data_IF_937337300372
#
_entry.id   IF_937337300372
#
_cell.length_a   1.000
_cell.length_b   1.000
_cell.length_c   1.000
_cell.angle_alpha   90.00
_cell.angle_beta   90.00
_cell.angle_gamma   90.00
#
_symmetry.space_group_name_H-M   'P 1'
#
loop_
_entity.id
_entity.type
_entity.pdbx_description
1 polymer ?
#
# COMPACT_ATOMS: atom_id res chain seq x y z
N UNK A 1 -17.22 0.69 -7.11
CA UNK A 1 -18.17 -0.05 -6.48
C UNK A 1 -19.41 0.96 -5.84
N UNK A 2 -18.68 1.90 -5.39
CA UNK A 2 -20.14 2.90 -4.90
C UNK A 2 -21.25 3.62 -5.39
N UNK A 3 -20.12 3.89 -6.68
CA UNK A 3 -21.46 4.73 -8.37
C UNK A 3 -22.02 3.74 -8.35
N UNK A 4 -22.01 2.43 -8.66
CA UNK A 4 -22.46 1.06 -8.90
C UNK A 4 -23.86 1.06 -8.22
N UNK A 5 -23.33 1.00 -6.61
CA UNK A 5 -24.21 1.08 -5.89
C UNK A 5 -25.74 1.78 -6.18
N UNK A 6 -25.26 3.51 -5.96
CA UNK A 6 -26.20 4.39 -6.53
C UNK A 6 -26.94 4.17 -7.58
N UNK A 7 -26.39 3.89 -8.51
CA UNK A 7 -27.39 3.46 -9.64
C UNK A 7 -28.71 1.99 -9.03
N UNK A 8 -28.09 1.26 -8.78
CA UNK A 8 -29.04 0.26 -8.51
C UNK A 8 -30.14 0.38 -7.53
N UNK A 9 -29.64 1.68 -5.98
CA UNK A 9 -30.32 1.86 -5.50
C UNK A 9 -31.88 3.13 -6.43
N UNK A 10 -31.47 3.63 -7.32
CA UNK A 10 -32.57 4.09 -8.47
C UNK A 10 -33.10 3.35 -9.10
N UNK A 11 -32.66 2.32 -9.30
CA UNK A 11 -33.33 1.42 -10.39
C UNK A 11 -34.25 0.09 -10.21
N UNK A 12 -33.18 -0.08 -8.99
CA UNK A 12 -33.87 -1.49 -8.58
C UNK A 12 -35.11 -1.15 -7.51
N UNK A 13 -36.09 -2.16 -7.06
CA UNK A 13 -36.90 -2.03 -6.41
C UNK A 13 -36.39 -2.02 -4.84
N UNK A 14 -37.06 -1.51 -4.15
CA UNK A 14 -36.60 -1.33 -2.66
C UNK A 14 -36.23 -2.46 -1.84
N UNK A 15 -36.98 -3.86 -2.17
CA UNK A 15 -36.78 -5.06 -1.43
C UNK A 15 -36.07 -6.17 -2.69
N UNK A 16 -35.27 -5.48 -3.57
CA UNK A 16 -34.54 -6.59 -4.08
C UNK A 16 -33.34 -6.92 -3.21
N UNK A 17 -33.43 -8.23 -3.32
CA UNK A 17 -32.31 -8.97 -2.43
C UNK A 17 -31.40 -9.51 -3.55
N UNK A 18 -30.17 -9.26 -3.32
CA UNK A 18 -28.35 -9.93 -4.94
C UNK A 18 -27.90 -9.84 -3.58
N UNK A 19 -27.70 -11.00 -2.56
CA UNK A 19 -26.51 -10.94 -1.43
C UNK A 19 -25.11 -11.39 -1.97
N UNK A 20 -25.09 -11.99 -2.92
CA UNK A 20 -23.80 -12.50 -3.27
C UNK A 20 -22.95 -11.21 -4.19
N UNK A 21 -23.72 -10.60 -5.12
CA UNK A 21 -23.59 -9.48 -5.68
C UNK A 21 -23.14 -7.97 -4.87
N UNK A 22 -24.35 -7.72 -3.78
CA UNK A 22 -24.24 -7.25 -2.78
C UNK A 22 -22.71 -7.38 -1.96
N UNK A 23 -22.24 -8.46 -1.69
CA UNK A 23 -20.96 -8.62 -0.87
C UNK A 23 -19.91 -8.48 -1.86
N UNK A 24 -20.04 -8.86 -2.67
CA UNK A 24 -18.91 -8.37 -3.68
C UNK A 24 -18.51 -7.01 -3.93
N UNK A 25 -19.56 -6.45 -4.42
CA UNK A 25 -19.51 -4.68 -4.18
C UNK A 25 -19.01 -4.10 -2.80
N UNK A 26 -19.84 -4.64 -1.80
CA UNK A 26 -19.26 -3.99 -0.23
C UNK A 26 -17.65 -4.47 -0.14
N UNK A 27 -16.92 -5.72 -1.04
CA UNK A 27 -15.64 -5.80 -0.67
C UNK A 27 -14.88 -5.01 -1.81
N UNK A 28 -15.53 -4.57 -2.98
CA UNK A 28 -15.10 -3.18 -3.65
C UNK A 28 -14.77 -2.30 -2.71
N UNK A 29 -15.49 -2.05 -2.15
CA UNK A 29 -15.74 -0.57 -1.56
C UNK A 29 -14.58 -0.46 -0.35
N UNK A 30 -14.98 -1.70 -0.09
CA UNK A 30 -13.69 -2.10 1.54
C UNK A 30 -12.16 -1.96 0.77
N UNK A 31 -12.19 -2.63 -0.29
CA UNK A 31 -10.73 -2.43 -0.92
C UNK A 31 -10.31 -0.93 -1.23
N UNK A 32 -11.29 -0.12 -1.88
CA UNK A 32 -10.54 1.00 -2.16
C UNK A 32 -10.73 1.72 -1.26
N UNK A 33 -11.42 1.56 -0.50
CA UNK A 33 -11.46 2.73 0.80
C UNK A 33 -10.58 2.38 2.18
N UNK A 34 -9.67 1.04 2.22
CA UNK A 34 -8.84 0.44 3.10
C UNK A 34 -9.90 0.06 4.13
N UNK A 35 -10.79 -0.55 4.05
CA UNK A 35 -11.77 -0.60 5.13
C UNK A 35 -12.22 0.84 5.74
N UNK A 36 -12.91 1.55 4.90
CA UNK A 36 -13.63 2.86 5.61
C UNK A 36 -12.39 3.58 6.00
N UNK A 37 -10.64 3.62 5.94
CA UNK A 37 -10.21 4.50 6.64
C UNK A 37 -9.78 5.29 5.60
N UNK A 38 -9.54 5.56 4.33
CA UNK A 38 -9.05 6.31 3.68
C UNK A 38 -10.32 6.86 2.53
N UNK A 39 -10.09 8.03 1.75
CA UNK A 39 -11.17 8.64 0.72
C UNK A 39 -12.54 8.05 0.54
N UNK A 40 -13.38 8.39 2.18
CA UNK A 40 -14.40 7.99 2.30
C UNK A 40 -15.15 9.30 2.41
N UNK A 41 -16.44 9.38 2.00
CA UNK A 41 -17.33 10.40 2.08
C UNK A 41 -19.03 9.85 2.31
N UNK A 42 -20.04 10.69 2.77
CA UNK A 42 -21.15 9.95 3.16
C UNK A 42 -21.55 9.17 1.92
N UNK A 43 -21.28 9.73 0.86
CA UNK A 43 -21.92 8.99 -0.54
C UNK A 43 -21.40 7.52 -0.29
N UNK A 44 -19.90 7.33 0.29
CA UNK A 44 -19.77 6.14 0.23
C UNK A 44 -20.30 5.08 1.75
N UNK A 45 -20.60 5.41 2.51
CA UNK A 45 -21.40 5.32 3.51
C UNK A 45 -23.09 4.47 3.41
N UNK A 46 -23.76 5.70 2.73
CA UNK A 46 -25.12 5.34 2.19
C UNK A 46 -24.97 4.06 1.16
N UNK A 47 -24.01 4.19 -0.10
CA UNK A 47 -23.45 3.22 -0.68
C UNK A 47 -23.74 1.54 0.53
N UNK A 48 -22.73 1.35 0.71
CA UNK A 48 -22.55 0.21 2.00
C UNK A 48 -23.49 -0.05 2.75
N UNK A 49 -24.77 1.29 3.21
CA UNK A 49 -26.17 0.84 3.72
C UNK A 49 -26.60 0.20 3.03
N UNK A 50 -26.96 0.63 1.67
CA UNK A 50 -27.96 0.25 0.61
C UNK A 50 -27.46 -1.18 0.18
N UNK A 51 -25.94 -1.63 -0.26
CA UNK A 51 -25.66 -2.92 -0.17
C UNK A 51 -26.08 -4.06 1.17
N UNK A 52 -25.98 -3.45 2.48
CA UNK A 52 -26.27 -4.07 3.55
C UNK A 52 -27.57 -4.50 3.54
N UNK A 53 -29.04 -2.99 3.22
CA UNK A 53 -29.99 -3.70 2.73
C UNK A 53 -30.04 -4.90 1.93
N UNK A 54 -29.68 -4.94 0.87
CA UNK A 54 -30.25 -5.64 0.10
C UNK A 54 -29.06 -7.23 0.45
N UNK A 55 -28.57 -7.41 1.37
CA UNK A 55 -28.28 -8.61 2.09
C UNK A 55 -26.58 -8.85 1.88
N UNK A 56 -26.25 -8.03 2.13
CA UNK A 56 -24.61 -7.96 1.88
C UNK A 56 -24.31 -8.67 3.09
N UNK A 57 -23.22 -9.84 2.90
CA UNK A 57 -22.76 -10.21 4.06
C UNK A 57 -21.56 -9.75 4.17
N UNK A 58 -20.79 -8.97 5.56
CA UNK A 58 -19.60 -8.57 5.64
C UNK A 58 -18.41 -9.61 5.80
N UNK A 59 -18.83 -10.51 6.71
CA UNK A 59 -17.86 -11.59 6.99
C UNK A 59 -17.56 -12.23 5.77
N UNK A 60 -18.32 -12.53 4.89
CA UNK A 60 -18.27 -13.05 3.43
C UNK A 60 -16.95 -12.42 2.47
N UNK A 61 -17.59 -10.65 3.11
CA UNK A 61 -17.14 -9.93 2.01
C UNK A 61 -15.47 -9.51 2.40
N UNK A 62 -15.08 -10.19 3.61
CA UNK A 62 -13.93 -10.25 4.46
C UNK A 62 -13.37 -11.44 3.53
N UNK A 63 -13.65 -12.15 3.67
CA UNK A 63 -12.68 -13.63 2.99
C UNK A 63 -12.30 -13.01 1.40
N UNK A 64 -12.03 -12.33 1.40
CA UNK A 64 -11.84 -11.92 -0.74
C UNK A 64 -10.09 -11.30 0.17
N UNK A 65 -10.00 -10.97 1.62
CA UNK A 65 -9.24 -10.39 1.97
C UNK A 65 -7.77 -11.10 2.77
N UNK A 66 -8.57 -12.63 2.81
CA UNK A 66 -7.64 -13.46 3.73
C UNK A 66 -6.54 -13.57 2.75
N UNK A 67 -5.56 -14.04 3.85
CA UNK A 67 -3.98 -14.05 3.41
C UNK A 67 -3.56 -15.58 3.62
N UNK A 68 -2.89 -16.00 2.43
CA UNK A 68 -2.27 -17.27 2.58
C UNK A 68 -1.28 -17.18 4.15
N UNK A 69 -0.87 -18.53 4.52
CA UNK A 69 0.28 -18.75 5.40
C UNK A 69 1.41 -17.85 5.24
N UNK A 70 1.91 -18.03 3.71
CA UNK A 70 3.16 -17.75 3.26
C UNK A 70 3.35 -16.53 2.88
N UNK A 71 2.02 -15.88 2.56
CA UNK A 71 2.37 -14.21 2.28
C UNK A 71 2.22 -14.20 4.10
N UNK A 72 1.59 -14.35 5.27
CA UNK A 72 1.83 -14.19 6.15
C UNK A 72 2.95 -14.35 7.09
N UNK A 73 3.45 -15.46 6.94
CA UNK A 73 5.38 -15.68 7.00
C UNK A 73 6.32 -14.37 6.39
N UNK A 74 5.90 -14.47 5.18
CA UNK A 74 6.53 -13.12 4.13
C UNK A 74 6.58 -11.78 4.95
N UNK A 75 5.19 -11.57 5.32
CA UNK A 75 5.44 -10.14 5.89
C UNK A 75 5.76 -9.57 6.97
N UNK A 76 5.62 -11.10 8.12
CA UNK A 76 6.30 -11.36 9.43
C UNK A 76 7.88 -11.22 9.34
N UNK A 77 9.04 -11.70 8.15
CA UNK A 77 10.04 -11.60 7.64
C UNK A 77 10.56 -9.69 7.58
N UNK A 78 9.71 -9.17 6.60
CA UNK A 78 9.73 -7.72 6.28
C UNK A 78 9.54 -6.71 7.05
N UNK A 79 8.25 -7.10 8.70
CA UNK A 79 8.38 -6.43 9.90
C UNK A 79 9.43 -6.94 10.87
N UNK A 80 10.15 -7.99 11.02
CA UNK A 80 11.24 -8.53 11.80
C UNK A 80 12.60 -7.68 11.25
N UNK A 81 13.10 -7.15 10.12
CA UNK A 81 13.90 -6.50 9.22
C UNK A 81 13.74 -5.31 9.62
N UNK A 82 12.26 -4.82 9.61
CA UNK A 82 12.48 -2.97 9.33
C UNK A 82 13.38 -2.34 10.73
N UNK A 83 13.72 -1.19 10.18
CA UNK A 83 14.64 -0.43 11.06
C UNK A 83 14.16 1.04 10.82
N UNK A 84 14.04 1.81 11.61
CA UNK A 84 13.61 3.00 11.56
C UNK A 84 14.94 4.13 11.23
N UNK A 85 14.68 5.28 10.06
CA UNK A 85 15.78 5.77 9.72
C UNK A 85 15.00 7.44 9.95
N UNK A 86 16.44 8.40 10.48
CA UNK A 86 15.82 9.56 10.77
C UNK A 86 14.48 9.60 11.36
N UNK A 87 14.56 9.20 12.06
CA UNK A 87 13.32 9.13 13.24
C UNK A 87 12.04 8.59 12.61
N UNK A 88 11.72 8.84 11.51
CA UNK A 88 10.20 8.78 10.91
C UNK A 88 10.23 7.93 9.52
N UNK A 89 11.43 7.44 9.17
CA UNK A 89 11.22 6.59 7.99
C UNK A 89 11.79 4.94 8.38
N UNK A 90 10.51 4.12 7.95
CA UNK A 90 10.94 2.48 7.92
C UNK A 90 11.54 2.01 6.84
N UNK A 91 12.34 1.89 6.49
CA UNK A 91 13.11 0.81 5.88
C UNK A 91 13.58 -1.02 6.10
N UNK A 92 12.89 -1.69 5.58
CA UNK A 92 12.88 -3.04 5.77
C UNK A 92 13.39 -3.68 3.99
N UNK A 93 14.54 -4.80 4.45
CA UNK A 93 14.57 -5.48 3.07
C UNK A 93 14.32 -6.93 3.51
N UNK A 94 14.20 -7.80 2.35
CA UNK A 94 14.82 -9.05 1.81
C UNK A 94 15.13 -9.77 1.60
N UNK A 95 16.60 -10.67 1.55
CA UNK A 95 17.01 -10.90 0.13
C UNK A 95 16.78 -12.60 -0.28
N UNK A 96 15.56 -13.05 0.41
CA UNK A 96 14.81 -14.09 -0.16
C UNK A 96 13.32 -14.28 -0.22
N UNK A 97 13.11 -14.51 -1.61
CA UNK A 97 11.43 -14.01 -1.94
C UNK A 97 11.18 -15.18 -2.98
N UNK A 98 10.64 -16.70 -2.16
CA UNK A 98 10.27 -17.43 -2.92
C UNK A 98 8.65 -17.79 -3.47
N UNK A 99 8.09 -17.03 -4.66
CA UNK A 99 7.18 -16.47 -5.02
C UNK A 99 7.32 -16.12 -6.36
N UNK A 100 5.97 -15.66 -7.01
CA UNK A 100 5.85 -14.81 -8.08
C UNK A 100 5.11 -13.66 -7.71
N UNK A 101 4.92 -13.10 -6.83
CA UNK A 101 4.32 -12.14 -5.86
C UNK A 101 5.15 -11.13 -4.94
N UNK A 102 6.40 -11.00 -5.19
CA UNK A 102 7.79 -10.64 -4.75
C UNK A 102 7.45 -8.90 -4.57
N UNK A 103 7.20 -8.11 -5.60
CA UNK A 103 6.87 -6.80 -5.20
C UNK A 103 5.54 -6.79 -5.06
N UNK A 104 4.51 -7.59 -4.61
CA UNK A 104 2.91 -7.10 -3.75
C UNK A 104 3.33 -7.17 -2.71
N UNK A 105 4.14 -8.45 -2.43
CA UNK A 105 4.59 -8.56 -0.91
C UNK A 105 5.12 -7.13 -0.44
N UNK A 106 6.33 -6.66 -1.22
CA UNK A 106 6.92 -5.54 -1.17
C UNK A 106 5.87 -4.24 -0.68
N UNK A 107 5.17 -4.14 -1.66
CA UNK A 107 4.21 -2.90 -1.37
C UNK A 107 4.00 -3.34 -0.38
N UNK A 108 2.96 -4.81 0.30
CA UNK A 108 2.19 -4.43 1.53
C UNK A 108 2.71 -4.44 2.70
N UNK A 109 3.76 -4.82 2.71
CA UNK A 109 4.86 -4.69 3.42
C UNK A 109 4.99 -2.93 3.76
N UNK A 110 5.40 -2.39 2.79
CA UNK A 110 5.48 -1.04 3.04
C UNK A 110 4.19 -0.41 3.22
N UNK A 111 3.18 -0.47 2.91
CA UNK A 111 1.72 -0.05 4.01
C UNK A 111 1.77 -0.10 5.14
N UNK A 112 2.14 -1.50 5.50
CA UNK A 112 1.96 -1.59 6.84
C UNK A 112 2.89 -1.21 7.53
N UNK A 113 4.12 -1.33 7.10
CA UNK A 113 4.93 -0.53 7.56
C UNK A 113 4.37 1.58 8.28
N UNK A 114 3.81 2.07 7.28
CA UNK A 114 3.56 3.18 7.13
C UNK A 114 2.08 3.51 7.62
N UNK A 115 1.67 1.65 8.39
CA UNK A 115 0.85 2.31 9.33
C UNK A 115 1.26 2.60 10.96
N UNK A 116 2.48 2.54 11.18
CA UNK A 116 3.15 2.22 12.62
C UNK A 116 3.14 4.21 12.76
N UNK A 117 2.77 4.62 14.36
CA UNK A 117 2.81 5.41 14.36
C UNK A 117 4.09 6.17 14.54
N UNK A 118 4.26 7.54 14.12
CA UNK A 118 5.42 8.46 13.93
C UNK A 118 5.98 7.90 12.38
N UNK A 119 5.74 6.85 11.67
CA UNK A 119 6.35 6.81 10.73
C UNK A 119 5.61 7.82 9.47
N UNK A 120 6.51 8.04 8.59
CA UNK A 120 5.78 9.16 7.51
C UNK A 120 6.25 8.64 6.16
N UNK A 121 7.17 7.63 6.23
CA UNK A 121 7.88 6.75 4.82
C UNK A 121 8.16 5.75 5.36
N UNK A 122 7.66 4.47 4.42
CA UNK A 122 8.04 3.37 4.21
C UNK A 122 8.60 2.73 3.13
N UNK A 123 9.74 2.11 3.14
CA UNK A 123 10.28 1.51 2.01
C UNK A 123 10.73 -0.48 1.78
N UNK A 124 9.84 -0.74 1.31
CA UNK A 124 10.38 -2.14 1.34
C UNK A 124 11.38 -2.98 0.15
N UNK A 125 12.39 -3.49 0.30
CA UNK A 125 12.91 -4.08 -0.51
C UNK A 125 12.93 -5.16 -0.60
N UNK A 126 13.13 -5.77 -1.83
CA UNK A 126 13.12 -7.48 -2.07
C UNK A 126 13.74 -7.71 -3.44
N UNK A 127 14.65 -8.93 -3.20
CA UNK A 127 15.21 -9.31 -4.59
C UNK A 127 14.99 -10.69 -5.01
N UNK A 128 14.35 -10.02 -6.52
CA UNK A 128 13.95 -11.06 -7.18
C UNK A 128 14.68 -11.28 -8.59
N UNK A 129 14.94 -12.52 -8.95
CA UNK A 129 15.73 -12.74 -10.26
C UNK A 129 16.29 -11.95 -10.92
N UNK A 130 15.27 -11.03 -11.04
CA UNK A 130 16.36 -10.01 -12.24
C UNK A 130 16.81 -8.80 -11.35
N UNK A 131 16.28 -7.73 -10.08
CA UNK A 131 16.51 -7.04 -9.82
C UNK A 131 16.20 -6.72 -8.25
N UNK A 132 17.26 -5.96 -7.40
CA UNK A 132 16.11 -5.25 -6.35
C UNK A 132 15.27 -4.65 -6.39
N UNK A 133 13.93 -5.11 -6.27
CA UNK A 133 12.41 -3.82 -6.17
C UNK A 133 12.51 -3.39 -5.18
N UNK A 134 12.03 -1.87 -5.40
CA UNK A 134 12.21 -0.93 -4.23
C UNK A 134 10.72 -0.63 -4.07
N UNK A 135 9.66 -0.80 -3.13
CA UNK A 135 8.11 -0.21 -3.05
C UNK A 135 8.38 0.87 -1.87
N UNK A 136 7.90 2.48 -1.87
CA UNK A 136 7.83 2.95 -1.30
C UNK A 136 6.50 3.27 -1.46
N UNK A 137 5.94 4.13 0.20
CA UNK A 137 4.92 4.46 0.67
C UNK A 137 5.29 5.90 1.37
N UNK A 138 4.36 7.01 1.53
CA UNK A 138 4.51 8.34 2.16
C UNK A 138 2.70 8.86 2.78
N UNK A 139 2.89 9.04 3.81
CA UNK A 139 1.08 9.45 4.26
C UNK A 139 1.28 11.00 3.50
N UNK A 140 1.97 11.46 3.05
CA UNK A 140 2.24 12.22 2.37
C UNK A 140 3.08 13.97 2.86
N UNK A 141 3.58 13.72 3.66
CA UNK A 141 4.91 14.43 4.48
C UNK A 141 6.06 14.61 3.36
N UNK A 142 6.54 13.33 3.02
CA UNK A 142 7.59 12.61 2.49
C UNK A 142 7.36 12.35 1.02
N UNK A 143 7.96 13.14 -0.45
CA UNK A 143 8.22 12.74 -1.54
C UNK A 143 8.60 11.90 -2.24
N UNK A 144 8.26 10.17 -2.41
CA UNK A 144 8.65 9.22 -2.23
C UNK A 144 9.36 8.70 -3.73
N UNK A 145 8.43 9.71 -4.44
CA UNK A 145 8.85 10.04 -5.99
C UNK A 145 10.21 10.32 -6.20
N UNK A 146 10.24 11.50 -6.17
CA UNK A 146 11.40 12.39 -5.97
C UNK A 146 12.71 11.43 -5.82
N UNK A 147 12.66 10.82 -4.40
CA UNK A 147 13.42 9.93 -3.81
C UNK A 147 14.33 8.81 -4.82
N UNK A 148 12.72 7.65 -5.29
CA UNK A 148 12.95 6.86 -6.20
C UNK A 148 13.48 7.26 -7.69
N UNK A 149 13.58 8.22 -8.30
CA UNK A 149 13.71 8.74 -9.27
C UNK A 149 14.80 8.90 -9.29
N UNK A 150 15.77 9.18 -8.25
CA UNK A 150 17.34 9.32 -8.59
C UNK A 150 18.22 8.59 -8.45
N UNK A 151 16.82 6.78 -8.25
CA UNK A 151 17.58 5.17 -8.45
C UNK A 151 16.61 4.83 -9.47
N UNK A 152 16.39 5.78 -10.57
CA UNK A 152 16.14 5.23 -12.02
C UNK A 152 14.09 4.43 -11.29
N UNK A 153 13.76 4.83 -10.81
CA UNK A 153 12.10 4.52 -10.43
C UNK A 153 11.18 5.67 -11.01
N UNK A 154 10.15 5.70 -10.51
CA UNK A 154 8.79 6.79 -10.48
C UNK A 154 7.73 6.41 -9.72
N UNK A 155 6.36 7.14 -10.13
CA UNK A 155 5.40 7.18 -9.52
C UNK A 155 4.49 8.55 -8.86
N UNK A 156 4.20 7.82 -7.83
CA UNK A 156 3.17 9.55 -7.81
C UNK A 156 3.97 10.13 -6.14
N UNK A 157 3.84 11.05 -5.50
CA UNK A 157 3.92 11.54 -3.83
C UNK A 157 3.74 11.09 -3.16
N UNK A 158 3.41 10.09 -2.83
CA UNK A 158 2.37 8.90 -1.96
C UNK A 158 2.97 7.82 -1.60
N UNK A 159 3.26 7.27 -3.39
CA UNK A 159 3.43 6.03 -3.83
C UNK A 159 4.65 5.89 -5.19
N UNK A 160 5.82 5.08 -4.50
CA UNK A 160 6.56 5.09 -6.05
C UNK A 160 7.28 3.78 -5.76
N UNK A 161 7.89 3.48 -6.76
CA UNK A 161 8.60 2.01 -6.97
C UNK A 161 9.92 2.19 -7.95
N UNK A 162 10.84 1.09 -7.59
CA UNK A 162 11.97 1.29 -8.18
C UNK A 162 12.68 -0.03 -8.22
N UNK A 163 13.38 -0.20 -9.54
CA UNK A 163 13.75 -1.74 -9.40
C UNK A 163 15.80 -1.41 -9.93
N UNK A 164 16.35 -1.76 -9.45
CA UNK A 164 18.03 -1.38 -9.48
C UNK A 164 18.20 -2.68 -10.04
N UNK A 165 19.02 -3.63 -10.73
CA UNK A 165 19.66 -4.21 -11.69
C UNK A 165 21.09 -4.72 -11.11
N UNK A 166 21.61 -5.95 -11.04
CA UNK A 166 23.31 -5.95 -10.85
C UNK A 166 23.34 -5.89 -9.66
N UNK A 167 22.65 -5.30 -8.29
CA UNK A 167 23.28 -5.25 -7.07
C UNK A 167 23.16 -6.35 -6.09
N UNK A 168 23.16 -6.19 -4.61
CA UNK A 168 23.19 -6.83 -3.74
C UNK A 168 21.61 -6.13 -2.94
N UNK A 169 21.09 -6.62 -2.33
CA UNK A 169 20.02 -5.98 -1.47
C UNK A 169 20.85 -4.90 -0.28
N UNK A 170 22.05 -5.09 0.32
CA UNK A 170 22.56 -4.03 1.09
C UNK A 170 23.09 -2.98 0.17
N UNK A 171 23.54 -3.04 -1.05
CA UNK A 171 24.29 -1.86 -1.90
C UNK A 171 22.77 -1.28 -2.00
N UNK A 172 21.74 -1.97 -2.73
CA UNK A 172 20.54 -1.06 -2.87
C UNK A 172 19.57 -0.07 -1.99
N UNK A 173 20.40 -1.16 -0.41
CA UNK A 173 19.51 -0.26 1.17
C UNK A 173 20.69 1.03 1.29
N UNK A 174 21.86 0.88 0.79
CA UNK A 174 22.76 1.67 0.95
C UNK A 174 22.53 2.85 -0.14
N UNK A 175 22.10 2.60 -1.72
CA UNK A 175 21.59 3.71 -2.60
C UNK A 175 20.65 4.16 -2.17
N UNK A 176 19.51 3.71 -1.76
CA UNK A 176 18.15 4.21 -0.99
C UNK A 176 18.61 5.30 -0.19
N UNK A 177 19.33 5.13 1.30
CA UNK A 177 19.87 5.95 2.40
C UNK A 177 20.65 7.03 1.48
N UNK A 178 21.32 6.98 0.51
CA UNK A 178 22.02 8.02 0.09
C UNK A 178 20.81 9.20 -0.89
N UNK A 179 20.13 8.73 -1.79
CA UNK A 179 18.81 9.31 -1.96
C UNK A 179 17.79 9.61 -1.10
N UNK A 180 17.77 9.10 0.27
CA UNK A 180 17.20 10.23 1.20
C UNK A 180 18.00 10.89 1.90
N UNK A 181 19.34 10.95 1.99
CA UNK A 181 20.03 12.26 2.50
C UNK A 181 19.54 13.25 1.64
N UNK A 182 20.30 13.07 -0.04
CA UNK A 182 19.92 14.17 -0.86
C UNK A 182 18.66 14.67 -1.09
N UNK A 183 17.61 13.83 -0.86
CA UNK A 183 16.49 14.88 -0.81
C UNK A 183 16.29 15.53 0.58
N UNK A 184 16.59 15.16 2.14
CA UNK A 184 16.71 16.24 2.80
C UNK A 184 17.54 17.68 2.74
N UNK A 185 18.88 17.15 2.25
CA UNK A 185 19.51 18.12 1.77
C UNK A 185 18.93 19.21 1.15
N UNK A 186 18.65 18.98 0.00
CA UNK A 186 17.95 19.68 -1.09
C UNK A 186 16.53 20.40 -0.52
N UNK A 187 15.74 20.22 0.11
CA UNK A 187 14.94 20.50 1.21
C UNK A 187 15.24 21.69 2.05
N UNK A 188 16.33 21.24 3.09
CA UNK A 188 17.04 22.17 3.67
C UNK A 188 17.74 23.35 2.93
N UNK A 189 18.40 23.11 2.14
CA UNK A 189 18.65 24.47 1.09
C UNK A 189 17.99 25.27 0.31
N UNK A 190 16.41 24.82 0.01
CA UNK A 190 15.35 25.49 -0.49
C UNK A 190 14.78 26.84 0.80
N UNK A 191 14.90 25.96 2.00
CA UNK A 191 14.32 26.56 3.54
C UNK A 191 15.11 27.62 3.82
N UNK A 192 16.52 27.71 3.53
CA UNK A 192 17.72 29.16 3.36
C UNK A 192 17.52 29.72 2.44
N UNK A 193 16.83 30.34 1.69
CA UNK A 193 16.42 31.12 0.60
C UNK A 193 15.49 31.64 0.50
#
# INVERSE_FOLDING_TARGET
CELIAEMLEEVLQPDASFKEEASIMMSGIMLDTHNFTRTVGMRTFAAALYLKNAGADTEYARTFFEEGFDDYLSESQFGSAAKIYRENIAITSISDSKGNNSRVLAAKAADKLLSIKNVNAAFALILTDEAVNISARSNGSINVQVILEQLGGGGHFDMAGAAIKDVTVEEAENMLIGAIDKYYESIESETQN
#
